data_IF_056330284076
#
_entry.id   IF_056330284076
#
_cell.length_a   1.000
_cell.length_b   1.000
_cell.length_c   1.000
_cell.angle_alpha   90.00
_cell.angle_beta   90.00
_cell.angle_gamma   90.00
#
_symmetry.space_group_name_H-M   'P 1'
#
loop_
_entity.id
_entity.type
_entity.pdbx_description
1 polymer ?
#
# COMPACT_ATOMS: atom_id res chain seq x y z
N UNK A 1 -8.81 16.98 -2.49
CA UNK A 1 -8.43 15.49 -2.10
C UNK A 1 -6.96 14.82 -2.72
N UNK A 2 -6.40 15.20 -3.98
CA UNK A 2 -5.28 14.73 -4.65
C UNK A 2 -3.94 14.92 -3.41
N UNK A 3 -4.48 16.15 -3.56
CA UNK A 3 -3.15 16.87 -2.89
C UNK A 3 -2.83 16.83 -1.26
N UNK A 4 -3.92 16.78 -0.59
CA UNK A 4 -3.89 15.60 0.74
C UNK A 4 -3.25 14.10 1.11
N UNK A 5 -3.72 13.52 -0.52
CA UNK A 5 -2.86 11.95 -0.64
C UNK A 5 -1.40 12.28 -0.48
N UNK A 6 -1.29 13.08 -1.51
CA UNK A 6 0.15 13.58 -2.15
C UNK A 6 1.40 13.78 -1.01
N UNK A 7 0.26 15.04 0.25
CA UNK A 7 1.24 15.26 1.29
C UNK A 7 1.50 13.94 2.55
N UNK A 8 0.37 13.53 2.47
CA UNK A 8 0.49 12.14 3.44
C UNK A 8 2.07 11.12 2.46
N UNK A 9 1.63 11.21 1.24
CA UNK A 9 2.73 10.19 0.97
C UNK A 9 3.84 10.86 0.84
N UNK A 10 4.07 12.20 0.20
CA UNK A 10 5.54 12.89 0.14
C UNK A 10 5.97 12.73 2.34
N UNK A 11 5.05 12.77 3.11
CA UNK A 11 5.21 12.68 4.30
C UNK A 11 5.65 11.73 4.71
N UNK A 12 5.51 10.25 4.87
CA UNK A 12 5.64 9.41 4.64
C UNK A 12 6.93 9.02 3.68
N UNK A 13 6.90 9.26 2.99
CA UNK A 13 8.25 9.15 2.54
C UNK A 13 9.57 10.00 3.02
N UNK A 14 9.42 10.95 3.59
CA UNK A 14 10.48 11.88 4.49
C UNK A 14 10.51 11.36 5.53
N UNK A 15 9.42 10.70 6.54
CA UNK A 15 9.79 10.22 8.06
C UNK A 15 10.40 8.77 7.50
N UNK A 16 10.59 8.07 6.85
CA UNK A 16 10.66 6.61 6.39
C UNK A 16 12.31 6.73 7.41
N UNK A 17 13.35 7.21 6.69
CA UNK A 17 14.57 7.01 7.49
C UNK A 17 14.23 7.72 8.69
N UNK A 18 13.84 8.71 9.00
CA UNK A 18 14.04 9.14 10.11
C UNK A 18 13.53 8.60 11.49
N UNK A 19 12.11 8.06 10.85
CA UNK A 19 11.32 7.23 12.01
C UNK A 19 12.34 5.81 12.10
N UNK A 20 12.65 4.96 11.26
CA UNK A 20 13.54 3.85 11.15
C UNK A 20 14.46 4.29 12.37
N UNK A 21 15.22 5.24 12.18
CA UNK A 21 16.36 5.44 13.00
C UNK A 21 16.13 5.48 14.28
N UNK A 22 14.96 6.63 14.44
CA UNK A 22 14.56 6.41 15.93
C UNK A 22 13.97 5.06 16.49
N UNK A 23 13.48 4.42 15.72
CA UNK A 23 12.88 3.09 16.66
C UNK A 23 14.17 2.17 16.59
N UNK A 24 15.22 2.03 16.15
CA UNK A 24 16.20 1.82 16.34
C UNK A 24 17.04 2.17 17.35
N UNK A 25 17.64 3.74 17.87
CA UNK A 25 17.77 4.40 18.78
C UNK A 25 17.07 4.34 20.44
N UNK A 26 15.82 4.39 19.72
CA UNK A 26 15.08 4.46 21.16
C UNK A 26 14.29 3.19 21.74
N UNK A 27 13.50 2.62 20.95
CA UNK A 27 12.57 1.34 21.65
C UNK A 27 11.80 1.53 20.06
N UNK A 28 11.67 0.12 19.73
CA UNK A 28 10.60 -0.21 18.40
C UNK A 28 9.30 -0.46 19.25
N UNK A 29 9.29 -0.89 19.97
CA UNK A 29 8.05 -0.76 20.96
C UNK A 29 7.51 0.61 21.27
N UNK A 30 7.87 1.64 21.77
CA UNK A 30 7.96 2.63 21.88
C UNK A 30 7.50 3.75 21.08
N UNK A 31 8.36 2.76 19.45
CA UNK A 31 7.84 3.43 18.07
C UNK A 31 6.16 3.80 17.98
N UNK A 32 6.28 2.07 18.15
CA UNK A 32 4.69 1.62 17.71
C UNK A 32 3.71 1.82 18.82
N UNK A 33 3.91 2.44 19.83
CA UNK A 33 3.32 3.54 20.50
C UNK A 33 2.78 4.47 20.69
N UNK A 34 4.10 5.29 20.11
CA UNK A 34 4.07 6.46 19.87
C UNK A 34 3.25 6.65 18.11
N UNK A 35 3.25 5.37 17.16
CA UNK A 35 2.60 5.56 16.00
C UNK A 35 1.17 5.77 16.47
N UNK A 36 0.57 4.50 17.89
CA UNK A 36 -0.71 4.67 17.44
C UNK A 36 -0.94 5.85 18.40
N UNK A 37 -0.63 6.40 18.73
CA UNK A 37 -0.69 8.29 19.46
C UNK A 37 -0.61 9.14 18.56
N UNK A 38 -0.08 9.62 17.27
CA UNK A 38 0.02 10.24 16.65
C UNK A 38 -1.03 9.49 15.23
N UNK A 39 -1.75 8.16 14.96
CA UNK A 39 -2.69 8.02 14.60
C UNK A 39 -4.14 8.33 14.98
N UNK A 40 -4.05 8.01 16.09
CA UNK A 40 -5.37 8.84 17.04
C UNK A 40 -5.33 10.06 17.13
N UNK A 41 -4.18 10.77 17.03
CA UNK A 41 -4.21 11.88 16.58
C UNK A 41 -4.69 12.74 15.52
N UNK A 42 -4.15 12.31 14.48
CA UNK A 42 -4.73 12.31 13.39
C UNK A 42 -6.44 12.19 13.06
N UNK A 43 -6.80 11.65 13.70
CA UNK A 43 -8.57 11.18 13.53
C UNK A 43 -9.06 12.31 14.33
N UNK A 44 -8.64 12.31 15.73
CA UNK A 44 -8.95 13.53 16.25
C UNK A 44 -8.95 15.26 15.12
N UNK A 45 -8.10 15.54 14.40
CA UNK A 45 -7.70 16.50 13.90
C UNK A 45 -8.54 16.55 12.86
N UNK A 46 -8.98 15.14 12.12
CA UNK A 46 -9.96 15.27 11.46
C UNK A 46 -11.72 15.27 11.65
N UNK A 47 -11.77 14.89 12.81
CA UNK A 47 -12.69 15.13 13.48
C UNK A 47 -13.14 16.56 13.89
N UNK A 48 -12.38 17.11 14.07
CA UNK A 48 -12.89 18.29 15.27
C UNK A 48 -12.63 19.18 14.52
N UNK A 49 -11.83 19.44 13.11
CA UNK A 49 -11.52 20.27 12.45
C UNK A 49 -11.64 19.75 10.76
N UNK A 50 -12.90 19.72 10.89
CA UNK A 50 -13.42 19.24 9.62
C UNK A 50 -12.93 20.20 8.26
N UNK A 51 -11.95 20.59 7.99
CA UNK A 51 -11.38 21.58 6.74
C UNK A 51 -9.93 21.49 6.06
N UNK A 52 -10.26 21.86 5.10
CA UNK A 52 -8.18 21.27 4.67
C UNK A 52 -7.36 21.90 5.13
N UNK A 53 -7.51 22.35 6.73
CA UNK A 53 -5.75 22.69 7.07
C UNK A 53 -6.04 21.68 8.53
N UNK A 54 -7.22 20.97 8.95
CA UNK A 54 -7.46 20.05 9.21
C UNK A 54 -6.96 18.71 8.82
N UNK A 55 -7.70 18.53 7.63
CA UNK A 55 -7.01 17.30 7.21
C UNK A 55 -6.15 17.36 7.09
N UNK A 56 -5.29 18.35 6.70
CA UNK A 56 -3.46 18.31 5.89
C UNK A 56 -2.73 18.04 7.07
N UNK A 57 -3.25 18.92 7.94
CA UNK A 57 -2.64 18.21 9.51
C UNK A 57 -2.69 17.07 9.99
N UNK A 58 -3.73 16.69 10.19
CA UNK A 58 -3.87 15.06 10.28
C UNK A 58 -3.11 14.00 9.66
N UNK A 59 -2.98 14.54 8.02
CA UNK A 59 -2.74 13.47 7.29
C UNK A 59 -1.19 13.08 7.12
N UNK A 60 -0.31 14.78 7.43
CA UNK A 60 0.45 14.67 8.14
C UNK A 60 1.26 14.35 9.12
N UNK A 61 0.41 13.98 10.55
CA UNK A 61 0.47 13.59 11.56
C UNK A 61 0.11 11.74 11.89
N UNK A 62 -0.64 11.49 10.74
CA UNK A 62 -1.10 10.29 10.38
C UNK A 62 0.27 9.53 9.77
N UNK A 63 0.51 10.06 8.98
CA UNK A 63 1.55 9.78 7.86
C UNK A 63 3.28 9.41 8.20
N UNK A 64 3.65 10.74 9.23
CA UNK A 64 4.31 10.06 10.32
C UNK A 64 4.11 8.93 11.36
N UNK A 65 3.03 8.67 11.87
CA UNK A 65 2.33 7.42 12.61
C UNK A 65 2.80 6.43 11.34
N UNK A 66 2.41 6.06 10.32
CA UNK A 66 2.30 5.32 9.86
C UNK A 66 3.58 4.52 9.21
N UNK A 67 4.58 5.44 8.61
CA UNK A 67 6.28 5.39 9.21
C UNK A 67 6.95 4.73 9.97
N UNK A 68 6.36 5.09 11.44
CA UNK A 68 6.85 4.45 12.70
C UNK A 68 6.38 3.40 12.41
N UNK A 69 5.14 3.07 11.97
CA UNK A 69 4.85 1.33 12.15
C UNK A 69 5.52 0.50 10.75
N UNK A 70 5.70 1.37 10.02
CA UNK A 70 6.50 -0.15 9.13
C UNK A 70 7.83 0.21 9.08
N UNK A 71 9.07 0.75 10.10
CA UNK A 71 10.10 1.09 10.65
C UNK A 71 10.18 -0.46 11.79
N UNK A 72 9.01 -0.12 12.85
CA UNK A 72 9.42 -0.53 13.92
C UNK A 72 8.68 -2.22 13.68
N UNK A 73 7.47 -2.60 13.26
CA UNK A 73 6.47 -3.77 13.31
C UNK A 73 7.23 -4.87 13.00
N UNK A 74 8.05 -4.77 11.63
CA UNK A 74 8.78 -5.78 11.11
C UNK A 74 10.09 -6.00 11.72
N UNK A 75 10.43 -5.41 12.38
CA UNK A 75 11.71 -5.41 12.81
C UNK A 75 11.33 -5.85 14.61
N UNK A 76 10.78 -5.69 15.44
CA UNK A 76 10.02 -5.85 16.15
C UNK A 76 9.92 -7.51 16.30
N UNK A 77 8.74 -8.10 15.69
CA UNK A 77 8.34 -9.64 15.15
C UNK A 77 10.03 -9.95 15.42
N UNK A 78 10.29 -9.70 14.07
CA UNK A 78 11.57 -10.70 13.90
C UNK A 78 12.53 -11.07 14.93
N UNK A 79 12.70 -9.34 15.62
CA UNK A 79 14.15 -9.62 16.99
C UNK A 79 13.39 -10.63 17.96
N UNK A 80 12.12 -10.23 18.26
CA UNK A 80 10.85 -11.37 19.46
C UNK A 80 10.92 -12.68 19.40
N UNK A 81 11.05 -12.97 17.85
CA UNK A 81 11.39 -14.37 17.65
C UNK A 81 12.88 -14.66 17.67
N UNK A 82 13.87 -13.98 17.33
CA UNK A 82 15.11 -14.46 17.15
C UNK A 82 15.37 -14.90 18.76
N UNK A 83 15.13 -13.71 19.44
CA UNK A 83 15.46 -13.80 20.55
C UNK A 83 14.41 -15.43 21.48
N UNK A 84 14.02 -15.46 21.04
CA UNK A 84 13.30 -17.06 21.45
C UNK A 84 13.70 -18.43 20.33
N UNK A 85 14.58 -18.35 19.82
CA UNK A 85 15.26 -19.20 18.85
C UNK A 85 14.15 -19.44 18.01
N UNK A 86 13.99 -18.96 17.28
CA UNK A 86 12.25 -18.86 16.18
C UNK A 86 12.38 -18.51 14.93
N UNK A 87 13.49 -17.90 14.57
CA UNK A 87 13.63 -16.78 13.07
C UNK A 87 12.73 -17.86 11.86
N UNK A 88 13.16 -18.98 12.04
CA UNK A 88 12.77 -19.43 11.27
C UNK A 88 11.06 -19.79 10.87
N UNK A 89 10.05 -19.38 11.91
CA UNK A 89 8.80 -19.08 12.14
C UNK A 89 8.13 -17.31 11.44
N UNK A 90 9.17 -16.34 11.09
CA UNK A 90 8.85 -15.51 10.83
C UNK A 90 8.18 -15.09 9.31
N UNK A 91 8.31 -15.66 8.58
CA UNK A 91 7.00 -15.84 7.19
C UNK A 91 6.15 -16.46 7.35
N UNK A 92 5.67 -17.44 8.58
CA UNK A 92 4.43 -17.82 9.35
C UNK A 92 3.59 -16.85 10.21
N UNK A 93 4.48 -16.36 10.84
CA UNK A 93 3.94 -15.14 11.92
C UNK A 93 3.34 -13.93 10.76
N UNK A 94 4.46 -13.45 9.99
CA UNK A 94 4.30 -12.22 8.81
C UNK A 94 3.03 -12.35 7.62
N UNK A 95 3.18 -13.46 7.23
CA UNK A 95 1.98 -14.11 6.86
C UNK A 95 0.80 -14.38 7.47
N UNK A 96 0.61 -14.82 8.64
CA UNK A 96 -0.60 -14.32 9.71
C UNK A 96 -1.59 -12.93 9.73
N UNK A 97 -0.20 -12.47 10.32
CA UNK A 97 -0.41 -10.56 10.40
C UNK A 97 -0.82 -10.24 9.02
N UNK A 98 -0.76 -10.23 7.74
CA UNK A 98 -0.71 -9.69 6.32
C UNK A 98 -2.57 -10.36 6.29
N UNK A 99 -2.27 -12.05 6.28
CA UNK A 99 -3.59 -12.71 6.28
C UNK A 99 -5.16 -11.73 7.38
N UNK A 100 -4.56 -11.33 8.40
CA UNK A 100 -5.23 -10.97 9.30
C UNK A 100 -5.93 -9.48 9.35
N UNK A 101 -5.10 -8.72 8.48
CA UNK A 101 -5.17 -7.67 8.13
C UNK A 101 -6.32 -7.15 6.75
N UNK A 102 -5.68 -7.92 6.36
CA UNK A 102 -7.48 -8.55 5.16
C UNK A 102 -8.24 -8.89 5.20
N UNK A 103 -8.24 -9.92 6.45
CA UNK A 103 -9.74 -10.06 7.10
C UNK A 103 -10.17 -9.77 8.29
N UNK A 104 -9.65 -8.67 8.47
CA UNK A 104 -10.14 -7.87 9.57
C UNK A 104 -10.87 -6.49 8.93
N UNK A 105 -10.54 -5.83 7.49
CA UNK A 105 -11.17 -5.34 6.53
C UNK A 105 -12.77 -5.24 6.69
N UNK A 106 -12.88 -6.75 6.36
CA UNK A 106 -14.41 -7.36 6.14
C UNK A 106 -15.76 -6.85 7.29
N UNK A 107 -15.05 -6.95 8.40
CA UNK A 107 -16.09 -6.39 9.72
C UNK A 107 -16.13 -4.88 9.54
N UNK A 108 -14.63 -4.49 9.56
CA UNK A 108 -14.58 -2.89 9.87
C UNK A 108 -15.55 -2.06 8.70
N UNK A 109 -15.46 -2.20 7.57
CA UNK A 109 -16.07 -1.99 6.21
C UNK A 109 -18.13 -1.88 6.64
N UNK A 110 -18.14 -3.16 7.56
CA UNK A 110 -19.46 -3.00 7.65
C UNK A 110 -19.57 -2.10 8.92
N UNK A 111 -19.19 -2.08 10.01
CA UNK A 111 -18.85 -1.15 10.93
C UNK A 111 -19.20 -0.34 10.48
N UNK A 112 -17.95 0.44 9.92
CA UNK A 112 -18.09 1.63 9.42
C UNK A 112 -19.36 2.27 8.93
N UNK A 113 -20.51 1.59 8.44
CA UNK A 113 -20.98 1.69 6.98
C UNK A 113 -22.57 1.71 8.47
N UNK A 114 -22.37 0.93 9.44
CA UNK A 114 -23.40 0.98 10.39
C UNK A 114 -23.10 2.17 11.62
N UNK A 115 -21.81 2.63 11.58
CA UNK A 115 -21.24 4.07 12.38
C UNK A 115 -21.86 5.23 11.79
N UNK A 116 -21.46 5.24 10.21
CA UNK A 116 -22.42 6.33 9.51
C UNK A 116 -23.70 6.59 9.16
N UNK A 117 -24.32 5.06 9.81
CA UNK A 117 -25.95 5.43 9.55
C UNK A 117 -26.40 6.13 11.18
N UNK A 118 -25.48 5.15 12.01
CA UNK A 118 -25.88 6.18 13.18
C UNK A 118 -25.52 7.24 13.90
N UNK A 119 -24.40 8.49 13.60
CA UNK A 119 -23.96 8.84 13.96
C UNK A 119 -22.66 9.85 13.45
N UNK A 120 -23.18 9.29 11.86
CA UNK A 120 -22.48 10.31 10.72
C UNK A 120 -20.97 9.95 10.48
N UNK A 121 -19.89 10.86 10.47
CA UNK A 121 -18.30 10.67 9.91
C UNK A 121 -17.77 11.33 11.68
N UNK A 122 -18.47 11.84 12.37
CA UNK A 122 -18.10 12.11 13.95
C UNK A 122 -18.18 10.79 14.71
N UNK A 123 -19.05 9.79 14.50
CA UNK A 123 -18.94 8.64 15.23
C UNK A 123 -17.50 7.63 14.84
N UNK A 124 -17.87 7.92 13.47
CA UNK A 124 -16.49 6.72 13.49
C UNK A 124 -15.07 7.60 13.31
N UNK A 125 -15.21 8.84 13.41
CA UNK A 125 -13.74 9.53 13.91
C UNK A 125 -13.86 9.00 15.19
N UNK A 126 -14.37 8.98 16.09
CA UNK A 126 -14.13 8.96 17.80
C UNK A 126 -14.23 7.32 17.95
N UNK A 127 -14.41 6.53 17.07
CA UNK A 127 -14.48 4.98 17.06
C UNK A 127 -12.86 4.94 16.67
N UNK A 128 -12.07 5.55 15.31
CA UNK A 128 -11.12 5.46 15.15
C UNK A 128 -10.11 5.67 16.02
N UNK A 129 -10.27 7.04 16.60
CA UNK A 129 -9.55 6.94 17.98
C UNK A 129 -9.22 6.52 18.72
N UNK A 130 -10.49 5.99 19.37
CA UNK A 130 -10.14 4.77 20.34
C UNK A 130 -9.51 3.23 19.78
N UNK A 131 -9.93 3.27 18.82
CA UNK A 131 -9.16 1.76 17.99
C UNK A 131 -7.60 1.98 17.97
N UNK A 132 -7.14 3.27 17.44
CA UNK A 132 -5.74 3.68 17.48
C UNK A 132 -5.25 3.12 19.02
N UNK A 133 -5.59 3.95 20.04
CA UNK A 133 -5.48 4.37 21.49
C UNK A 133 -5.63 2.96 21.92
N UNK A 134 -6.61 1.67 21.52
CA UNK A 134 -6.65 0.33 22.22
C UNK A 134 -5.17 -0.09 21.39
N UNK A 135 -4.83 0.10 20.62
CA UNK A 135 -3.82 -0.68 19.39
C UNK A 135 -2.34 -0.37 20.26
N UNK A 136 -2.00 1.58 20.50
CA UNK A 136 -0.97 1.57 21.30
C UNK A 136 -1.30 1.42 22.53
N UNK A 137 -1.90 1.08 23.52
CA UNK A 137 -2.45 0.60 24.61
C UNK A 137 -1.95 -1.08 24.97
N UNK A 138 -2.52 -1.83 23.16
CA UNK A 138 -1.38 -3.24 23.20
C UNK A 138 -0.22 -3.45 22.80
N UNK A 139 0.18 -2.41 22.01
CA UNK A 139 1.58 -2.41 21.60
C UNK A 139 2.29 -2.13 23.19
N UNK A 140 2.02 -1.61 24.22
CA UNK A 140 2.89 -1.46 25.52
C UNK A 140 2.85 -2.77 25.83
N UNK A 141 2.89 -4.02 25.61
CA UNK A 141 2.46 -5.57 26.22
C UNK A 141 3.48 -5.86 25.13
N UNK A 142 4.10 -5.61 24.76
CA UNK A 142 5.09 -6.11 23.31
C UNK A 142 6.36 -6.18 24.34
N UNK A 143 6.88 -7.48 24.29
CA UNK A 143 8.68 -7.70 24.75
C UNK A 143 9.28 -6.78 23.98
N UNK A 144 10.41 -6.07 24.57
CA UNK A 144 11.20 -5.31 24.05
C UNK A 144 12.55 -6.81 23.78
N UNK A 145 13.13 -7.46 22.81
CA UNK A 145 14.23 -8.36 22.53
C UNK A 145 15.56 -7.64 23.04
N UNK A 146 15.96 -7.96 23.89
CA UNK A 146 17.74 -7.22 23.80
C UNK A 146 18.38 -7.29 22.67
N UNK A 147 18.74 -5.56 22.66
CA UNK A 147 19.48 -5.72 21.29
C UNK A 147 21.22 -6.18 21.37
N UNK A 148 20.71 -7.05 20.17
CA UNK A 148 22.21 -7.92 20.23
C UNK A 148 23.14 -7.09 19.02
N UNK A 149 24.14 -6.96 19.96
CA UNK A 149 24.56 -5.44 19.28
C UNK A 149 25.77 -5.82 18.28
N UNK A 150 25.29 -6.80 17.04
CA UNK A 150 25.99 -7.38 15.89
C UNK A 150 25.08 -6.66 14.83
N UNK A 151 24.56 -5.65 15.15
CA UNK A 151 24.13 -4.86 13.91
C UNK A 151 24.87 -4.08 13.12
N UNK A 152 26.25 -4.44 13.38
CA UNK A 152 27.10 -3.73 12.60
C UNK A 152 27.37 -5.05 10.79
N UNK A 153 26.05 -5.30 10.74
CA UNK A 153 26.26 -5.94 8.96
C UNK A 153 26.22 -4.61 8.35
N UNK A 154 27.47 -4.37 7.38
CA UNK A 154 27.34 -2.94 6.79
C UNK A 154 26.42 -2.59 5.82
N UNK A 155 25.35 -1.85 6.48
CA UNK A 155 24.11 -1.35 5.54
C UNK A 155 24.83 -1.01 4.22
N UNK A 156 24.43 -1.84 3.24
CA UNK A 156 24.52 -1.29 1.44
C UNK A 156 24.05 -0.40 1.50
N UNK A 157 24.87 0.75 1.46
CA UNK A 157 24.47 1.89 1.34
C UNK A 157 23.26 2.59 0.29
N UNK A 158 22.33 2.61 0.60
CA UNK A 158 21.27 3.23 -0.20
C UNK A 158 21.64 3.48 -1.82
N UNK A 159 22.80 4.19 -1.87
CA UNK A 159 23.28 4.58 -3.31
C UNK A 159 23.96 3.62 -4.06
N UNK A 160 24.32 2.74 -3.09
CA UNK A 160 25.21 1.01 -3.66
C UNK A 160 23.93 0.38 -4.42
N UNK A 161 22.87 0.51 -3.33
CA UNK A 161 22.03 -0.46 -3.85
C UNK A 161 20.97 0.21 -4.99
N UNK A 162 20.91 1.60 -5.23
CA UNK A 162 20.04 2.31 -6.53
C UNK A 162 21.28 1.50 -7.41
N UNK A 163 22.30 1.84 -7.27
CA UNK A 163 23.41 2.12 -8.11
C UNK A 163 23.76 0.52 -9.06
N UNK A 164 23.68 -0.53 -8.12
CA UNK A 164 23.09 -2.22 -8.97
C UNK A 164 22.07 -2.25 -9.41
N UNK A 165 21.10 -1.93 -9.12
CA UNK A 165 19.52 -2.21 -9.48
C UNK A 165 19.30 -1.41 -10.85
N UNK A 166 19.91 -0.17 -11.31
CA UNK A 166 20.27 0.85 -12.65
C UNK A 166 21.37 0.52 -13.43
N UNK A 167 22.61 -0.26 -12.93
CA UNK A 167 23.70 -0.47 -13.57
C UNK A 167 23.21 -1.56 -14.49
N UNK A 168 22.68 -3.02 -14.41
CA UNK A 168 22.09 -3.47 -15.33
C UNK A 168 20.83 -3.93 -15.88
N UNK A 169 20.83 -3.00 -17.16
CA UNK A 169 19.65 -3.05 -18.03
C UNK A 169 17.94 -3.28 -17.73
N UNK A 170 18.40 -4.68 -17.95
CA UNK A 170 17.07 -5.70 -17.85
C UNK A 170 16.58 -5.51 -16.10
N UNK A 171 17.60 -5.51 -15.36
CA UNK A 171 17.01 -5.48 -13.55
C UNK A 171 16.09 -3.83 -13.83
N UNK A 172 16.86 -2.68 -13.85
CA UNK A 172 16.35 -1.66 -14.20
C UNK A 172 14.98 -1.10 -14.73
N UNK A 173 15.18 -1.84 -16.01
CA UNK A 173 13.86 -1.97 -16.80
C UNK A 173 12.26 -2.66 -16.13
N UNK A 174 13.37 -4.00 -15.31
CA UNK A 174 11.74 -4.56 -14.41
C UNK A 174 11.55 -3.41 -13.04
N UNK A 175 12.57 -3.33 -12.45
CA UNK A 175 12.57 -2.19 -11.55
C UNK A 175 11.68 -0.71 -11.28
N UNK A 176 11.51 -0.18 -12.86
CA UNK A 176 11.33 0.95 -12.98
C UNK A 176 9.49 0.18 -13.54
N UNK A 177 9.25 -0.58 -14.10
CA UNK A 177 8.01 -1.04 -14.62
C UNK A 177 7.41 -1.89 -13.44
N UNK A 178 7.46 -2.60 -11.91
CA UNK A 178 7.66 -2.80 -10.95
C UNK A 178 7.10 -1.60 -9.97
N UNK A 179 7.87 -0.78 -10.21
CA UNK A 179 7.93 0.28 -9.36
C UNK A 179 6.51 1.58 -9.96
N UNK A 180 6.76 1.66 -11.29
CA UNK A 180 4.98 2.35 -12.16
C UNK A 180 4.03 1.97 -11.75
N UNK A 181 4.12 0.37 -12.26
CA UNK A 181 2.99 -0.70 -11.95
C UNK A 181 2.31 -0.46 -10.45
N UNK A 182 3.31 -0.66 -9.58
CA UNK A 182 2.65 -0.71 -7.58
C UNK A 182 2.17 0.43 -7.83
N UNK A 183 2.95 1.61 -8.10
CA UNK A 183 2.17 3.50 -7.62
C UNK A 183 0.56 3.60 -8.47
N UNK A 184 0.39 2.45 -9.38
CA UNK A 184 -1.04 2.41 -9.67
C UNK A 184 -2.20 2.42 -8.93
N UNK A 185 -1.56 1.55 -7.61
CA UNK A 185 -2.65 1.20 -6.57
C UNK A 185 -2.70 2.16 -5.86
N UNK A 186 -2.23 3.65 -5.65
CA UNK A 186 -2.61 4.77 -5.62
C UNK A 186 -3.83 5.22 -6.05
N UNK A 187 -4.49 4.53 -6.56
CA UNK A 187 -6.10 4.37 -7.09
C UNK A 187 -7.55 3.81 -6.22
N UNK A 188 -6.93 3.05 -5.06
CA UNK A 188 -7.77 2.37 -4.15
C UNK A 188 -8.20 3.77 -3.14
N UNK A 189 -7.11 4.87 -2.79
CA UNK A 189 -7.73 5.87 -2.50
C UNK A 189 -9.07 6.59 -2.66
N UNK A 190 -9.18 6.57 -3.93
CA UNK A 190 -10.39 7.12 -4.92
C UNK A 190 -11.91 6.12 -4.64
N UNK A 191 -11.87 5.03 -4.22
CA UNK A 191 -12.79 4.14 -4.55
C UNK A 191 -14.51 4.82 -3.82
N UNK A 192 -13.89 5.20 -2.81
CA UNK A 192 -14.52 6.08 -1.79
C UNK A 192 -15.67 7.00 -2.87
N UNK A 193 -14.76 7.78 -3.42
CA UNK A 193 -15.09 9.18 -4.53
C UNK A 193 -15.65 8.20 -5.17
N UNK A 194 -15.20 7.34 -6.10
CA UNK A 194 -15.68 6.91 -7.07
C UNK A 194 -17.12 6.20 -7.40
N UNK A 195 -17.46 5.57 -5.82
CA UNK A 195 -18.49 5.05 -5.59
C UNK A 195 -19.69 5.99 -4.97
N UNK A 196 -19.07 7.13 -4.63
CA UNK A 196 -20.35 8.47 -4.46
C UNK A 196 -20.49 9.12 -5.77
N UNK A 197 -19.81 9.73 -6.65
CA UNK A 197 -19.74 10.31 -8.02
C UNK A 197 -20.92 8.83 -9.21
N UNK A 198 -20.61 7.46 -8.71
CA UNK A 198 -21.81 6.82 -9.45
C UNK A 198 -23.08 6.62 -8.13
N UNK A 199 -23.51 7.31 -7.45
CA UNK A 199 -24.66 7.23 -6.91
C UNK A 199 -24.65 6.61 -5.86
N UNK A 200 -23.51 5.63 -5.26
CA UNK A 200 -23.96 4.96 -4.65
C UNK A 200 -24.36 5.60 -3.37
N UNK A 201 -25.48 5.19 -2.06
CA UNK A 201 -25.64 5.85 -0.72
C UNK A 201 -24.54 6.11 0.08
N UNK A 202 -24.45 6.59 0.89
CA UNK A 202 -23.26 6.98 1.98
C UNK A 202 -22.78 6.27 2.86
N UNK A 203 -23.76 5.02 3.48
CA UNK A 203 -23.73 4.04 4.36
C UNK A 203 -23.32 3.10 3.46
N UNK A 204 -23.27 2.97 2.19
CA UNK A 204 -23.70 1.41 1.38
C UNK A 204 -22.03 2.22 0.75
N UNK A 205 -21.04 3.02 0.78
CA UNK A 205 -20.18 3.47 0.57
C UNK A 205 -18.99 2.18 0.65
N UNK A 206 -18.73 2.00 2.10
CA UNK A 206 -17.68 1.16 2.80
C UNK A 206 -18.52 -0.30 2.14
N UNK A 207 -19.24 -0.83 1.51
CA UNK A 207 -19.70 -2.37 1.32
C UNK A 207 -19.22 -2.29 -0.24
N UNK A 208 -18.85 -0.92 -0.91
CA UNK A 208 -18.92 -1.23 -2.47
C UNK A 208 -17.17 -0.84 -2.16
N UNK A 209 -17.03 -0.25 -1.42
CA UNK A 209 -15.14 -0.17 -1.66
C UNK A 209 -14.96 -1.40 -1.19
N UNK A 210 -15.48 -2.39 0.21
CA UNK A 210 -15.05 -3.84 0.32
C UNK A 210 -15.29 -5.11 -0.73
N UNK A 211 -16.07 -4.77 -2.06
CA UNK A 211 -16.08 -5.69 -3.19
C UNK A 211 -15.17 -5.25 -4.24
N UNK A 212 -14.68 -4.09 -4.20
CA UNK A 212 -13.58 -3.86 -4.92
C UNK A 212 -12.25 -4.48 -4.42
N UNK A 213 -12.05 -4.01 -2.97
CA UNK A 213 -11.18 -4.63 -2.30
C UNK A 213 -10.96 -6.65 -2.53
N UNK A 214 -12.35 -7.23 -2.53
CA UNK A 214 -12.28 -8.58 -2.53
C UNK A 214 -11.95 -8.49 -3.75
N UNK A 215 -12.56 -8.22 -4.90
CA UNK A 215 -12.12 -8.74 -6.26
C UNK A 215 -10.30 -8.71 -7.28
N UNK A 216 -9.81 -7.35 -5.86
CA UNK A 216 -8.37 -7.38 -5.84
C UNK A 216 -7.82 -8.43 -5.13
N UNK A 217 -8.06 -8.87 -3.90
CA UNK A 217 -7.84 -9.90 -3.38
C UNK A 217 -7.93 -11.64 -4.11
N UNK A 218 -9.15 -11.68 -4.86
CA UNK A 218 -9.21 -12.60 -5.72
C UNK A 218 -8.49 -12.80 -7.05
N UNK A 219 -8.28 -11.51 -7.84
CA UNK A 219 -6.96 -11.25 -8.37
C UNK A 219 -5.54 -11.72 -8.40
N UNK A 220 -5.34 -11.60 -7.02
CA UNK A 220 -3.87 -11.64 -6.60
C UNK A 220 -3.89 -13.55 -6.53
N UNK A 221 -4.95 -13.57 -5.99
CA UNK A 221 -5.09 -14.97 -5.63
C UNK A 221 -4.93 -16.29 -7.25
N UNK A 222 -5.34 -15.36 -7.91
CA UNK A 222 -5.56 -15.97 -9.05
C UNK A 222 -4.29 -15.65 -10.09
N UNK A 223 -3.49 -14.73 -9.67
CA UNK A 223 -2.21 -14.42 -10.41
C UNK A 223 -1.58 -15.61 -10.52
N UNK A 224 -1.20 -16.86 -10.25
CA UNK A 224 -0.61 -17.95 -10.32
C UNK A 224 -0.90 -18.72 -11.71
N UNK A 225 -2.34 -18.34 -12.23
CA UNK A 225 -2.45 -18.84 -13.58
C UNK A 225 -2.16 -17.95 -14.56
N UNK A 226 -2.10 -16.35 -14.00
CA UNK A 226 -2.03 -15.60 -15.00
C UNK A 226 -0.37 -15.72 -15.29
N UNK A 227 0.27 -16.03 -14.37
CA UNK A 227 2.17 -16.52 -14.30
C UNK A 227 1.95 -16.81 -16.01
N UNK A 228 1.54 -18.35 -15.94
CA UNK A 228 1.76 -19.13 -17.21
C UNK A 228 1.22 -18.20 -18.27
N UNK A 229 0.42 -17.24 -18.78
CA UNK A 229 0.34 -16.73 -19.91
C UNK A 229 0.81 -16.12 -20.71
N UNK A 230 1.53 -16.16 -21.65
CA UNK A 230 2.24 -15.50 -22.53
C UNK A 230 2.46 -13.94 -21.81
N UNK A 231 3.95 -13.49 -22.47
CA UNK A 231 4.13 -11.93 -21.60
C UNK A 231 3.78 -11.19 -22.07
N UNK A 232 3.11 -10.93 -23.71
CA UNK A 232 2.33 -10.03 -24.30
C UNK A 232 0.74 -10.06 -23.47
N UNK A 233 0.22 -11.07 -23.00
CA UNK A 233 -1.29 -10.76 -22.12
C UNK A 233 -1.04 -9.83 -21.19
N UNK A 234 -0.20 -9.97 -20.24
CA UNK A 234 0.18 -9.03 -19.14
C UNK A 234 -0.44 -7.56 -19.42
N UNK A 235 0.36 -7.05 -20.30
CA UNK A 235 -0.08 -5.37 -20.27
C UNK A 235 -1.59 -5.37 -21.20
N UNK A 236 -2.12 -6.36 -22.12
CA UNK A 236 -3.25 -6.73 -22.29
C UNK A 236 -4.28 -6.74 -21.10
N UNK A 237 -3.74 -7.38 -20.21
CA UNK A 237 -4.83 -7.26 -18.98
C UNK A 237 -4.97 -6.00 -18.14
N UNK A 238 -3.24 -5.30 -18.02
CA UNK A 238 -3.17 -3.95 -17.65
C UNK A 238 -4.13 -2.83 -18.70
N UNK A 239 -4.47 -2.97 -19.75
CA UNK A 239 -5.25 -2.17 -20.71
C UNK A 239 -6.98 -2.34 -20.71
N UNK A 240 -7.11 -3.92 -20.50
CA UNK A 240 -8.40 -4.48 -19.90
C UNK A 240 -8.86 -3.38 -18.72
N UNK A 241 -7.87 -3.81 -17.87
CA UNK A 241 -8.17 -2.92 -16.43
C UNK A 241 -8.47 -1.56 -16.96
N UNK A 242 -7.36 -0.33 -16.93
CA UNK A 242 -7.45 0.63 -17.79
C UNK A 242 -9.18 0.93 -18.07
N UNK A 243 -9.56 0.27 -19.34
CA UNK A 243 -10.59 0.26 -20.09
C UNK A 243 -11.59 -0.05 -19.33
N UNK A 244 -11.42 -0.95 -18.55
CA UNK A 244 -12.91 -0.80 -17.11
C UNK A 244 -13.00 0.35 -16.33
N UNK A 245 -12.01 0.78 -15.66
CA UNK A 245 -11.78 1.21 -15.01
C UNK A 245 -12.26 2.78 -15.20
N UNK A 246 -12.10 3.33 -16.94
CA UNK A 246 -12.82 4.39 -17.33
C UNK A 246 -14.01 4.26 -17.27
N UNK A 247 -14.38 2.76 -18.20
CA UNK A 247 -16.01 2.50 -18.19
C UNK A 247 -16.72 2.85 -17.00
N UNK A 248 -16.41 2.19 -16.19
CA UNK A 248 -17.29 2.36 -14.58
C UNK A 248 -16.86 4.04 -14.76
N UNK A 249 -16.26 4.79 -14.54
CA UNK A 249 -16.37 6.14 -14.20
C UNK A 249 -16.87 6.92 -15.01
N UNK A 250 -17.10 6.76 -15.70
CA UNK A 250 -18.47 7.09 -16.86
C UNK A 250 -19.32 6.68 -16.98
N UNK A 251 -19.60 5.16 -16.12
CA UNK A 251 -21.19 4.91 -16.77
C UNK A 251 -22.37 5.74 -15.62
N UNK A 252 -22.09 6.46 -14.57
CA UNK A 252 -22.98 7.37 -13.72
C UNK A 252 -24.29 6.32 -12.85
N UNK A 253 -23.75 5.13 -12.54
CA UNK A 253 -24.93 4.16 -12.23
C UNK A 253 -24.38 3.52 -10.95
N UNK A 254 -24.52 3.06 -10.29
CA UNK A 254 -24.40 2.18 -8.64
C UNK A 254 -23.26 0.48 -9.38
N UNK A 255 -23.99 0.26 -10.28
CA UNK A 255 -24.07 -0.64 -10.90
C UNK A 255 -22.54 -0.77 -11.56
N UNK A 256 -21.65 0.35 -11.76
CA UNK A 256 -20.12 0.60 -12.48
C UNK A 256 -19.27 0.35 -11.10
N UNK A 257 -19.73 -0.89 -9.83
CA UNK A 257 -18.79 -0.51 -9.03
C UNK A 257 -18.46 -2.18 -9.46
N UNK A 258 -19.01 -2.80 -9.91
CA UNK A 258 -18.53 -4.19 -11.09
C UNK A 258 -17.24 -3.69 -11.48
N UNK A 259 -17.59 -2.72 -12.56
CA UNK A 259 -16.57 -2.60 -13.48
C UNK A 259 -15.44 -2.11 -12.59
N UNK A 260 -15.29 -1.47 -11.56
CA UNK A 260 -14.38 -1.12 -11.07
C UNK A 260 -13.57 -2.19 -10.14
N UNK A 261 -14.27 -3.03 -9.77
CA UNK A 261 -13.76 -4.23 -9.10
C UNK A 261 -13.43 -5.44 -9.79
N UNK A 262 -13.40 -5.70 -11.06
CA UNK A 262 -12.93 -6.44 -12.64
C UNK A 262 -11.94 -5.38 -12.75
N UNK A 263 -11.71 -4.51 -13.01
CA UNK A 263 -10.64 -3.57 -13.33
C UNK A 263 -9.39 -3.62 -11.88
N UNK A 264 -10.03 -3.62 -10.47
CA UNK A 264 -8.75 -3.76 -9.83
C UNK A 264 -7.97 -5.17 -9.43
N UNK A 265 -9.16 -6.36 -9.71
CA UNK A 265 -9.01 -7.31 -9.66
C UNK A 265 -7.95 -8.24 -10.93
N UNK A 266 -7.78 -7.58 -11.95
CA UNK A 266 -7.20 -7.54 -13.29
C UNK A 266 -5.81 -6.97 -13.43
N UNK A 267 -5.87 -5.67 -12.27
CA UNK A 267 -4.64 -4.75 -12.36
C UNK A 267 -3.66 -5.78 -10.42
N UNK A 268 -4.16 -6.03 -9.81
CA UNK A 268 -3.50 -6.55 -8.95
C UNK A 268 -3.16 -8.27 -8.88
N UNK A 269 -4.02 -8.92 -10.21
CA UNK A 269 -2.82 -9.73 -10.62
C UNK A 269 -1.76 -9.77 -11.70
N UNK A 270 -1.86 -8.47 -12.21
CA UNK A 270 -0.93 -7.86 -13.40
C UNK A 270 0.85 -7.59 -12.14
N UNK A 271 -0.21 -6.71 -11.05
CA UNK A 271 0.96 -6.62 -10.12
C UNK A 271 2.03 -7.67 -9.66
N UNK A 272 0.84 -8.82 -9.03
CA UNK A 272 1.83 -10.03 -7.85
C UNK A 272 2.55 -10.59 -8.95
N UNK A 273 1.93 -10.75 -10.49
CA UNK A 273 2.84 -11.33 -11.75
C UNK A 273 4.04 -10.57 -11.46
N UNK A 274 4.04 -9.04 -12.05
CA UNK A 274 5.07 -8.31 -11.98
C UNK A 274 6.08 -8.52 -10.86
N UNK A 275 5.46 -8.34 -9.66
CA UNK A 275 6.48 -7.95 -8.43
C UNK A 275 7.53 -9.27 -8.75
N UNK A 276 6.53 -10.94 -8.84
CA UNK A 276 7.29 -12.29 -8.88
C UNK A 276 8.31 -12.51 -9.68
N UNK A 277 8.07 -11.67 -10.85
CA UNK A 277 8.72 -11.60 -12.11
C UNK A 277 10.55 -10.90 -11.40
N UNK A 278 9.82 -10.15 -11.04
CA UNK A 278 11.16 -9.10 -10.29
C UNK A 278 12.19 -10.07 -9.52
N UNK A 279 11.39 -10.47 -8.46
CA UNK A 279 12.09 -11.46 -7.75
C UNK A 279 12.85 -12.54 -8.23
N UNK A 280 12.68 -12.76 -9.11
CA UNK A 280 13.03 -13.86 -9.74
C UNK A 280 14.09 -13.70 -10.69
N UNK A 281 14.48 -12.48 -11.09
CA UNK A 281 15.51 -11.74 -11.59
C UNK A 281 16.38 -11.10 -10.67
N UNK A 282 16.39 -11.05 -9.55
CA UNK A 282 17.18 -10.57 -8.59
C UNK A 282 18.18 -11.28 -8.17
N UNK A 283 19.60 -11.17 -8.01
CA UNK A 283 20.78 -12.25 -7.24
C UNK A 283 20.32 -12.03 -6.00
N UNK A 284 20.17 -13.29 -5.11
CA UNK A 284 20.76 -13.33 -3.79
C UNK A 284 20.63 -12.25 -2.97
N UNK A 285 22.24 -12.40 -3.10
CA UNK A 285 22.94 -11.02 -2.00
C UNK A 285 21.98 -9.52 -2.51
N UNK A 286 21.49 -9.31 -3.10
CA UNK A 286 20.74 -7.73 -3.49
C UNK A 286 19.26 -8.16 -3.45
N UNK A 287 18.68 -8.68 -2.67
CA UNK A 287 17.50 -8.68 -3.21
C UNK A 287 16.68 -8.06 -1.93
N UNK A 288 16.84 -7.62 -0.99
CA UNK A 288 16.42 -6.98 -0.05
C UNK A 288 16.47 -5.64 -0.51
N UNK A 289 17.62 -5.22 -0.69
CA UNK A 289 18.44 -3.95 -1.62
C UNK A 289 17.70 -3.48 -2.96
N UNK A 290 17.39 -4.14 -4.03
CA UNK A 290 16.50 -3.94 -4.75
C UNK A 290 14.94 -4.17 -4.89
N UNK A 291 14.46 -4.32 -4.08
CA UNK A 291 12.54 -4.74 -3.12
C UNK A 291 12.81 -3.40 -2.67
N UNK A 292 13.46 -2.60 -1.82
CA UNK A 292 13.51 -1.08 -1.01
C UNK A 292 13.71 -0.09 -2.24
N UNK A 293 14.39 -0.47 -3.11
CA UNK A 293 14.24 0.34 -4.57
C UNK A 293 12.82 0.51 -5.16
N UNK A 294 12.56 -1.00 -5.43
CA UNK A 294 11.22 -0.41 -5.93
C UNK A 294 10.29 -0.26 -5.62
N UNK A 295 10.09 -0.59 -3.70
CA UNK A 295 9.01 0.34 -3.03
C UNK A 295 9.26 1.81 -3.16
N UNK A 296 10.53 2.70 -2.66
CA UNK A 296 10.57 3.57 -3.22
C UNK A 296 10.09 4.35 -4.47
N UNK A 297 9.95 3.67 -5.22
CA UNK A 297 9.66 3.52 -6.57
C UNK A 297 8.16 3.65 -7.27
N UNK A 298 7.81 3.37 -6.00
CA UNK A 298 6.26 2.71 -5.81
C UNK A 298 5.62 3.90 -5.33
N UNK A 299 6.19 4.31 -4.32
CA UNK A 299 6.17 5.53 -3.63
C UNK A 299 5.57 6.71 -4.24
N UNK A 300 7.37 7.00 -5.00
CA UNK A 300 7.06 8.52 -6.01
C UNK A 300 6.57 8.02 -7.07
N UNK A 301 6.40 6.93 -7.88
CA UNK A 301 4.73 6.75 -8.47
C UNK A 301 3.63 6.85 -8.33
N UNK A 302 2.91 6.85 -7.08
CA UNK A 302 1.73 6.93 -6.53
C UNK A 302 1.26 8.27 -6.72
N UNK A 303 2.40 9.57 -6.63
CA UNK A 303 1.97 10.87 -6.69
C UNK A 303 1.86 11.38 -8.40
N UNK A 304 1.86 10.47 -9.15
CA UNK A 304 1.34 10.05 -10.16
C UNK A 304 -0.06 9.98 -10.61
N UNK A 305 -0.66 9.14 -10.04
CA UNK A 305 -1.87 8.83 -9.92
C UNK A 305 -3.03 9.91 -9.64
N UNK A 306 -2.02 10.52 -8.02
CA UNK A 306 -2.74 11.71 -7.44
C UNK A 306 -2.75 12.72 -8.33
N UNK A 307 -1.86 13.18 -8.96
CA UNK A 307 -2.01 13.96 -9.96
C UNK A 307 -2.69 13.96 -11.34
N UNK A 308 -2.64 12.80 -11.94
CA UNK A 308 -3.73 12.51 -12.51
C UNK A 308 -4.74 12.56 -12.47
N UNK A 309 -5.41 11.85 -11.32
CA UNK A 309 -6.59 12.21 -10.45
C UNK A 309 -6.78 13.58 -10.32
N UNK A 310 -5.69 14.69 -9.88
CA UNK A 310 -6.20 15.97 -9.77
C UNK A 310 -6.61 16.35 -11.04
N UNK A 311 -6.11 16.28 -12.28
CA UNK A 311 -6.06 16.34 -13.56
C UNK A 311 -7.43 16.30 -14.37
N UNK A 312 -7.25 15.22 -14.26
CA UNK A 312 -8.92 14.60 -15.39
C UNK A 312 -9.74 13.23 -14.43
N UNK A 313 -9.63 13.19 -12.78
CA UNK A 313 -10.52 12.20 -12.07
C UNK A 313 -9.72 10.63 -12.73
N UNK A 314 -10.35 9.81 -12.72
CA UNK A 314 -10.54 8.35 -13.03
C UNK A 314 -10.20 7.71 -14.63
N UNK A 315 -10.54 8.77 -15.49
CA UNK A 315 -10.04 8.84 -16.95
C UNK A 315 -8.85 8.99 -17.02
N UNK A 316 -8.47 9.87 -16.56
CA UNK A 316 -6.63 10.39 -16.62
C UNK A 316 -6.13 8.91 -16.04
N UNK A 317 -6.12 8.80 -14.76
CA UNK A 317 -5.01 7.40 -14.31
C UNK A 317 -5.58 6.45 -15.11
N UNK A 318 -6.74 6.38 -16.36
CA UNK A 318 -7.08 5.08 -16.81
C UNK A 318 -5.82 5.16 -17.86
N UNK A 319 -5.70 6.17 -18.34
CA UNK A 319 -3.94 6.63 -19.05
C UNK A 319 -2.73 6.07 -18.54
N UNK A 320 -2.85 6.96 -17.23
CA UNK A 320 -1.59 5.98 -16.79
C UNK A 320 -1.29 4.27 -16.54
N UNK A 321 -2.44 3.62 -17.00
CA UNK A 321 -2.78 2.12 -17.50
C UNK A 321 -1.78 1.79 -18.57
N UNK A 322 -2.86 2.88 -19.27
CA UNK A 322 -2.27 2.68 -20.91
C UNK A 322 -0.83 3.24 -21.19
N UNK A 323 -0.11 3.93 -20.53
CA UNK A 323 1.38 4.23 -20.41
C UNK A 323 1.59 3.30 -19.86
N UNK A 324 1.30 2.75 -18.53
CA UNK A 324 2.49 1.35 -18.07
C UNK A 324 2.60 0.39 -18.82
N UNK A 325 1.62 -0.08 -19.52
CA UNK A 325 1.24 -1.38 -20.25
C UNK A 325 2.94 -1.05 -21.33
N UNK A 326 3.69 -0.97 -22.35
CA UNK A 326 4.42 -0.97 -22.77
C UNK A 326 5.72 -0.96 -22.05
N UNK A 327 5.79 -0.70 -20.93
CA UNK A 327 6.77 -0.63 -19.37
C UNK A 327 6.62 -1.95 -18.89
N UNK A 328 5.69 -2.32 -18.82
CA UNK A 328 5.20 -3.71 -18.54
C UNK A 328 5.60 -4.54 -19.59
N UNK A 329 5.47 -4.56 -20.84
CA UNK A 329 6.01 -5.56 -21.88
C UNK A 329 6.95 -5.94 -22.04
N UNK A 330 7.95 -4.61 -21.59
CA UNK A 330 9.69 -4.59 -21.82
C UNK A 330 10.31 -5.48 -20.67
N UNK A 331 9.88 -4.26 -19.69
CA UNK A 331 10.52 -4.72 -18.15
C UNK A 331 9.75 -6.00 -17.47
N UNK A 332 8.86 -6.49 -17.62
CA UNK A 332 8.63 -8.36 -17.41
C UNK A 332 8.65 -9.22 -18.23
N UNK A 333 9.09 -8.95 -19.36
CA UNK A 333 9.29 -10.39 -20.63
C UNK A 333 9.76 -11.68 -19.68
N UNK A 334 10.06 -12.42 -20.03
CA UNK A 334 9.99 -13.75 -19.22
C UNK A 334 11.84 -13.66 -19.84
N UNK A 335 12.82 -13.67 -19.29
CA UNK A 335 14.45 -14.06 -19.72
C UNK A 335 14.34 -15.25 -21.04
N UNK A 336 15.19 -15.50 -22.28
CA UNK A 336 14.71 -16.15 -22.91
C UNK A 336 16.12 -17.19 -22.45
N UNK A 337 16.02 -18.43 -22.03
CA UNK A 337 16.84 -19.38 -21.69
C UNK A 337 16.90 -19.96 -22.63
N UNK A 338 18.13 -19.38 -22.57
CA UNK A 338 19.18 -19.66 -23.83
C UNK A 338 20.31 -20.73 -23.54
#
# INVERSE_FOLDING_TARGET
VSALFALWSVTGLLAEVPTGVLADRWSRRGALVLAGVLEAAGFVLWTVAPGLPGFAAGFVVWGIGGALVSGAGEALVYDGLAAVGAEGSYVRVHGATTATELLVQVPTALLAGVLVGAGGYELVGWASVATCLAAAALATRFPEPPRTGDDDEPDVPLRRAVSTALRRPGLRSAVVAVAVLGGLDAIEEYFPVMAREQGVATGLVPAAVLVVALAGAAGAALAGRAAGLPARALPGLLLLSGGLLAAGALWGHPAAVAAVAVSYGLYLAVLVVGEARLQERVPGPVRATVTSVAGLGIEAASLLVFGAWALGGAPAVAVLFAVTAPLVARGLRRPVVT
#
